data_IF_484992231642
#
_entry.id   IF_484992231642
#
_cell.length_a   1.000
_cell.length_b   1.000
_cell.length_c   1.000
_cell.angle_alpha   90.00
_cell.angle_beta   90.00
_cell.angle_gamma   90.00
#
_symmetry.space_group_name_H-M   'P 1'
#
loop_
_entity.id
_entity.type
_entity.pdbx_description
1 polymer ?
#
# COMPACT_ATOMS: atom_id res chain seq x y z
N UNK A 1 17.04 -0.22 4.14
CA UNK A 1 16.74 -1.50 4.63
C UNK A 1 16.87 -0.77 5.91
N UNK A 2 16.00 -1.54 6.95
CA UNK A 2 16.60 -1.22 8.39
C UNK A 2 15.90 -0.16 9.18
N UNK A 3 15.14 0.89 7.93
CA UNK A 3 14.47 2.04 8.84
C UNK A 3 12.82 2.08 9.20
N UNK A 4 12.18 0.95 8.65
CA UNK A 4 10.64 0.49 9.40
C UNK A 4 10.65 -0.54 9.68
N UNK A 5 11.97 -1.12 10.14
CA UNK A 5 12.06 -3.00 10.34
C UNK A 5 12.78 -3.39 9.48
N UNK A 6 13.37 -4.81 9.53
CA UNK A 6 13.98 -6.01 8.49
C UNK A 6 12.94 -6.49 7.51
N UNK A 7 13.50 -6.53 6.18
CA UNK A 7 13.32 -7.62 5.36
C UNK A 7 14.61 -9.03 5.49
N UNK A 8 13.81 -10.21 5.66
CA UNK A 8 13.91 -11.59 5.55
C UNK A 8 13.99 -12.02 4.41
N UNK A 9 14.84 -13.13 3.81
CA UNK A 9 14.71 -13.91 2.97
C UNK A 9 13.10 -14.84 3.05
N UNK A 10 12.64 -14.75 2.07
CA UNK A 10 11.45 -15.87 2.13
C UNK A 10 11.82 -17.34 2.35
N UNK A 11 10.95 -18.10 3.75
CA UNK A 11 11.72 -19.42 3.91
C UNK A 11 12.52 -19.35 4.42
N UNK A 12 13.58 -18.24 5.11
CA UNK A 12 14.80 -18.60 5.99
C UNK A 12 14.37 -18.24 7.57
N UNK A 13 13.88 -19.34 8.35
CA UNK A 13 13.87 -19.39 9.97
C UNK A 13 15.01 -18.61 10.29
N UNK A 14 16.42 -19.12 9.91
CA UNK A 14 17.40 -18.39 10.53
C UNK A 14 17.28 -17.33 10.51
N UNK A 15 17.21 -16.79 9.33
CA UNK A 15 17.36 -15.24 9.15
C UNK A 15 16.64 -14.34 9.94
N UNK A 16 15.44 -15.12 9.87
CA UNK A 16 14.19 -14.63 10.97
C UNK A 16 14.67 -14.48 12.15
N UNK A 17 14.60 -15.40 13.09
CA UNK A 17 15.07 -15.62 14.78
C UNK A 17 16.31 -14.63 14.49
N UNK A 18 17.27 -14.93 13.89
CA UNK A 18 18.72 -13.57 14.07
C UNK A 18 18.27 -11.94 14.21
N UNK A 19 17.21 -11.62 13.20
CA UNK A 19 16.81 -10.70 13.91
C UNK A 19 15.66 -10.04 14.91
N UNK A 20 14.62 -11.29 15.33
CA UNK A 20 14.50 -11.37 16.36
C UNK A 20 15.28 -11.33 17.60
N UNK A 21 16.26 -12.34 17.84
CA UNK A 21 16.72 -11.81 18.76
C UNK A 21 17.61 -10.64 18.71
N UNK A 22 18.20 -10.05 17.47
CA UNK A 22 18.95 -9.03 17.84
C UNK A 22 18.16 -7.47 18.38
N UNK A 23 16.36 -7.89 18.31
CA UNK A 23 15.85 -6.75 18.17
C UNK A 23 15.46 -6.84 19.77
N UNK A 24 15.30 -8.24 20.64
CA UNK A 24 15.09 -8.26 21.77
C UNK A 24 16.24 -8.03 22.49
N UNK A 25 17.61 -7.65 21.97
CA UNK A 25 18.37 -7.71 22.75
C UNK A 25 18.41 -5.90 22.46
N UNK A 26 17.95 -5.23 21.65
CA UNK A 26 18.33 -4.05 22.15
C UNK A 26 16.94 -2.96 21.51
N UNK A 27 16.23 -3.28 22.96
CA UNK A 27 14.56 -2.37 22.51
C UNK A 27 15.09 -1.04 21.91
N UNK A 28 15.40 -0.35 22.12
CA UNK A 28 15.80 1.27 21.63
C UNK A 28 15.71 1.18 20.28
N UNK A 29 15.77 0.40 19.52
CA UNK A 29 16.37 -0.12 18.59
C UNK A 29 15.08 -0.47 18.03
N UNK A 30 14.47 -1.40 18.32
CA UNK A 30 12.54 -1.84 18.42
C UNK A 30 11.90 -0.75 18.21
N UNK A 31 12.00 -0.31 19.05
CA UNK A 31 11.15 1.40 19.74
C UNK A 31 11.32 2.45 18.36
N UNK A 32 12.81 2.39 18.04
CA UNK A 32 12.70 3.28 17.02
C UNK A 32 12.45 2.89 15.25
N UNK A 33 12.36 1.97 15.24
CA UNK A 33 12.42 0.48 13.90
C UNK A 33 10.54 1.03 13.76
N UNK A 34 10.17 0.62 14.95
CA UNK A 34 8.55 0.64 15.70
C UNK A 34 7.64 2.05 15.47
N UNK A 35 8.38 2.91 15.83
CA UNK A 35 8.10 4.32 15.11
C UNK A 35 7.69 4.70 13.82
N UNK A 36 8.69 4.59 13.42
CA UNK A 36 9.26 4.73 12.14
C UNK A 36 8.54 3.98 11.22
N UNK A 37 8.22 3.07 11.34
CA UNK A 37 6.84 2.08 10.70
C UNK A 37 5.55 2.61 10.78
N UNK A 38 5.21 2.96 12.01
CA UNK A 38 4.12 3.59 12.32
C UNK A 38 3.70 5.24 11.95
N UNK A 39 4.40 5.79 11.88
CA UNK A 39 4.75 7.26 11.21
C UNK A 39 4.70 7.51 9.55
N UNK A 40 5.00 6.39 8.82
CA UNK A 40 4.98 6.12 7.64
C UNK A 40 4.18 5.26 6.89
N UNK A 41 3.22 4.83 7.70
CA UNK A 41 1.33 3.96 7.17
C UNK A 41 0.73 5.01 7.80
N UNK A 42 0.96 5.98 9.02
CA UNK A 42 -0.05 6.85 8.97
C UNK A 42 0.14 7.90 8.19
N UNK A 43 1.41 8.27 7.22
CA UNK A 43 1.67 9.61 6.01
C UNK A 43 0.86 9.28 5.16
N UNK A 44 1.50 7.68 4.58
CA UNK A 44 1.12 7.16 3.36
C UNK A 44 0.27 5.93 2.64
N UNK A 45 0.07 5.50 4.21
CA UNK A 45 -1.10 3.99 3.87
C UNK A 45 -2.50 4.34 4.38
N UNK A 46 -3.29 5.23 4.58
CA UNK A 46 -4.12 5.54 5.67
C UNK A 46 -5.63 4.74 4.30
N UNK A 47 -6.43 5.07 5.08
CA UNK A 47 -7.59 5.00 4.32
C UNK A 47 -8.48 5.83 3.73
N UNK A 48 -8.54 7.47 4.01
CA UNK A 48 -8.85 8.10 3.77
C UNK A 48 -8.24 8.62 2.53
N UNK A 49 -6.61 8.63 2.70
CA UNK A 49 -5.77 8.96 1.50
C UNK A 49 -5.60 8.24 0.35
N UNK A 50 -6.36 6.85 0.36
CA UNK A 50 -6.69 5.87 -0.15
C UNK A 50 -8.49 5.94 -1.17
N UNK A 51 -9.17 6.88 -0.12
CA UNK A 51 -10.46 7.17 -0.84
C UNK A 51 -10.15 8.50 -1.41
N UNK A 52 -9.86 9.44 -1.01
CA UNK A 52 -8.98 10.72 -1.82
C UNK A 52 -9.00 10.34 -3.49
N UNK A 53 -7.89 9.53 -3.31
CA UNK A 53 -7.33 8.77 -4.62
C UNK A 53 -7.73 8.48 -5.51
N UNK A 54 -8.58 7.78 -5.10
CA UNK A 54 -9.78 7.00 -5.94
C UNK A 54 -10.94 7.78 -6.31
N UNK A 55 -11.86 9.08 -5.17
CA UNK A 55 -12.39 9.66 -5.54
C UNK A 55 -11.81 10.79 -7.22
N UNK A 56 -10.31 11.41 -6.36
CA UNK A 56 -10.19 12.16 -7.99
C UNK A 56 -10.10 11.10 -9.50
N UNK A 57 -9.70 10.20 -9.40
CA UNK A 57 -9.77 8.85 -10.46
C UNK A 57 -11.28 8.94 -10.74
N UNK A 58 -12.20 8.96 -9.94
CA UNK A 58 -13.27 9.09 -10.79
C UNK A 58 -14.18 9.90 -11.20
N UNK A 59 -13.42 11.38 -10.79
CA UNK A 59 -13.77 12.30 -11.39
C UNK A 59 -13.32 12.80 -12.59
N UNK A 60 -11.94 12.21 -12.36
CA UNK A 60 -11.44 12.53 -14.35
C UNK A 60 -11.91 11.66 -14.96
N UNK A 61 -12.58 10.33 -14.56
CA UNK A 61 -13.07 9.49 -15.72
C UNK A 61 -14.70 10.60 -15.85
N UNK A 62 -15.04 10.49 -15.12
CA UNK A 62 -16.61 10.71 -14.85
C UNK A 62 -17.02 12.39 -16.01
N UNK A 63 -15.39 13.20 -15.63
CA UNK A 63 -15.90 14.31 -16.55
C UNK A 63 -14.46 14.34 -17.35
N UNK A 64 -14.42 13.38 -17.97
CA UNK A 64 -13.21 13.52 -19.43
C UNK A 64 -13.34 14.76 -20.06
N UNK A 65 -12.36 15.59 -19.94
CA UNK A 65 -12.42 16.72 -20.83
C UNK A 65 -12.64 16.89 -22.05
N UNK A 66 -13.77 17.48 -22.69
CA UNK A 66 -13.63 17.18 -24.11
C UNK A 66 -12.67 17.96 -25.16
N UNK A 67 -11.20 17.30 -24.93
CA UNK A 67 -10.31 17.52 -25.74
C UNK A 67 -11.15 17.49 -26.90
N UNK A 68 -10.70 18.55 -27.96
CA UNK A 68 -11.27 18.78 -29.08
C UNK A 68 -11.71 17.21 -30.13
N UNK A 69 -12.79 17.03 -30.56
CA UNK A 69 -13.33 16.26 -31.55
C UNK A 69 -11.58 16.09 -32.19
N UNK A 70 -11.05 14.88 -32.29
CA UNK A 70 -10.23 14.12 -33.40
C UNK A 70 -9.23 13.02 -32.80
N UNK A 71 -9.53 11.86 -33.42
CA UNK A 71 -8.75 10.33 -33.58
C UNK A 71 -8.48 10.34 -32.02
N UNK A 72 -9.29 9.38 -31.28
CA UNK A 72 -8.81 7.51 -31.60
C UNK A 72 -8.00 7.12 -32.16
N UNK A 73 -7.37 6.97 -30.79
CA UNK A 73 -7.15 5.21 -29.80
C UNK A 73 -7.13 5.63 -28.55
N UNK A 74 -8.44 5.44 -28.23
CA UNK A 74 -8.08 4.51 -26.70
C UNK A 74 -8.55 3.48 -26.57
N UNK A 75 -7.04 2.14 -26.65
CA UNK A 75 -7.60 1.21 -25.58
C UNK A 75 -7.60 1.30 -24.30
N UNK A 76 -8.77 0.55 -24.05
CA UNK A 76 -8.96 -0.24 -23.05
C UNK A 76 -10.03 -0.96 -22.77
N UNK A 77 -10.26 -2.23 -22.69
CA UNK A 77 -11.12 -3.12 -22.00
C UNK A 77 -10.30 -3.64 -21.17
N UNK A 78 -10.44 -3.03 -19.52
CA UNK A 78 -10.41 -3.36 -18.59
C UNK A 78 -11.40 -4.57 -18.41
N UNK A 79 -11.21 -5.66 -18.86
CA UNK A 79 -12.21 -7.03 -18.72
C UNK A 79 -12.88 -6.77 -17.03
N UNK A 80 -13.65 -6.25 -16.62
CA UNK A 80 -14.14 -6.42 -15.09
C UNK A 80 -14.62 -7.92 -15.04
N UNK A 81 -13.80 -8.43 -14.38
CA UNK A 81 -14.59 -10.20 -14.37
C UNK A 81 -15.11 -9.90 -13.30
N UNK A 82 -16.58 -10.63 -13.07
CA UNK A 82 -17.58 -10.74 -12.08
C UNK A 82 -16.98 -11.50 -10.96
N UNK A 83 -16.74 -11.61 -10.63
CA UNK A 83 -16.67 -12.51 -9.42
C UNK A 83 -15.28 -12.19 -8.23
N UNK A 84 -14.68 -11.11 -7.61
CA UNK A 84 -13.63 -11.03 -6.73
C UNK A 84 -14.00 -9.70 -5.68
N UNK A 85 -15.39 -9.96 -5.00
CA UNK A 85 -15.64 -9.12 -4.18
C UNK A 85 -16.09 -9.95 -3.13
N UNK A 86 -15.33 -11.32 -2.75
CA UNK A 86 -15.29 -11.53 -1.38
C UNK A 86 -14.75 -11.69 -0.44
N UNK A 87 -14.57 -11.03 1.10
CA UNK A 87 -13.89 -10.40 1.63
C UNK A 87 -14.05 -8.63 1.91
N UNK A 88 -15.10 -8.23 2.79
CA UNK A 88 -15.23 -7.49 3.44
C UNK A 88 -14.09 -7.34 4.52
N UNK A 89 -13.00 -6.52 4.56
CA UNK A 89 -12.28 -6.16 5.51
C UNK A 89 -12.78 -4.77 5.76
N UNK A 90 -13.53 -5.45 7.24
CA UNK A 90 -14.05 -3.89 7.98
C UNK A 90 -12.83 -3.56 9.17
N UNK A 91 -11.90 -2.49 8.51
CA UNK A 91 -10.79 -2.21 9.40
C UNK A 91 -11.59 -1.32 10.24
N UNK A 92 -12.25 -1.38 11.60
CA UNK A 92 -12.64 0.20 12.05
C UNK A 92 -10.86 0.66 12.87
#
# INVERSE_FOLDING_TARGET
DGVTGYLVPPRDPAALAERLVQLRARPDLCEALGRAGYLRAHRFYTWRGVADRLIDIYRDVAHPQRAGAAASNRRTPVATTPGVLAHRKENA
#
